data_IF_354353528146
#
_entry.id   IF_354353528146
#
_cell.length_a   1.000
_cell.length_b   1.000
_cell.length_c   1.000
_cell.angle_alpha   90.00
_cell.angle_beta   90.00
_cell.angle_gamma   90.00
#
_symmetry.space_group_name_H-M   'P 1'
#
loop_
_entity.id
_entity.type
_entity.pdbx_description
1 polymer ?
#
# COMPACT_ATOMS: atom_id res chain seq x y z
N UNK A 1 27.47 33.30 -36.59
CA UNK A 1 25.73 32.96 -36.63
C UNK A 1 25.56 31.65 -37.28
N UNK A 2 24.88 30.67 -36.81
CA UNK A 2 24.61 29.18 -36.86
C UNK A 2 24.13 28.71 -35.48
N UNK A 3 22.57 28.37 -35.41
CA UNK A 3 21.98 28.12 -34.17
C UNK A 3 21.81 26.47 -34.94
N UNK A 4 22.62 25.70 -33.85
CA UNK A 4 21.02 24.47 -34.26
C UNK A 4 20.94 23.21 -33.13
N UNK A 5 19.70 23.65 -32.80
CA UNK A 5 19.21 23.21 -31.67
C UNK A 5 18.95 21.40 -31.95
N UNK A 6 19.92 20.48 -30.72
CA UNK A 6 19.37 19.39 -30.22
C UNK A 6 18.98 19.12 -29.52
N UNK A 7 17.37 18.91 -29.74
CA UNK A 7 16.27 18.27 -29.32
C UNK A 7 16.94 16.97 -28.19
N UNK A 8 16.93 17.15 -27.11
CA UNK A 8 17.16 15.52 -26.54
C UNK A 8 15.46 14.89 -26.60
N UNK A 9 15.07 14.34 -27.05
CA UNK A 9 14.15 13.48 -26.92
C UNK A 9 13.59 12.63 -25.70
N UNK A 10 13.00 13.43 -25.23
CA UNK A 10 12.31 12.76 -23.74
C UNK A 10 12.38 11.34 -23.91
N UNK A 11 13.22 10.42 -23.31
CA UNK A 11 13.07 9.25 -23.06
C UNK A 11 11.63 8.01 -22.45
N UNK A 12 10.71 7.09 -23.11
CA UNK A 12 9.54 7.00 -22.54
C UNK A 12 10.11 6.17 -21.27
N UNK A 13 9.08 6.41 -20.07
CA UNK A 13 9.22 5.79 -18.75
C UNK A 13 8.81 4.41 -19.12
N UNK A 14 9.53 3.86 -19.01
CA UNK A 14 10.01 2.11 -19.08
C UNK A 14 8.95 1.93 -17.58
N UNK A 15 7.95 0.82 -17.52
CA UNK A 15 7.26 0.37 -16.01
C UNK A 15 8.77 0.07 -15.34
N UNK A 16 8.59 0.87 -13.99
CA UNK A 16 9.85 0.07 -13.11
C UNK A 16 9.69 -1.36 -12.99
N UNK A 17 10.89 -2.37 -13.25
CA UNK A 17 10.51 -3.46 -13.12
C UNK A 17 10.78 -3.75 -11.99
N UNK A 18 9.60 -4.30 -11.26
CA UNK A 18 9.77 -4.55 -9.89
C UNK A 18 10.90 -5.12 -9.50
N UNK A 19 11.67 -4.32 -8.52
CA UNK A 19 12.74 -5.49 -7.84
C UNK A 19 12.40 -6.48 -7.09
N UNK A 20 12.96 -7.73 -7.40
CA UNK A 20 12.78 -8.97 -6.32
C UNK A 20 12.90 -8.68 -5.08
N UNK A 21 13.43 -7.49 -4.86
CA UNK A 21 13.66 -7.09 -2.68
C UNK A 21 12.78 -5.82 -2.93
N UNK A 22 12.09 -5.32 -4.13
CA UNK A 22 10.71 -4.59 -3.27
C UNK A 22 9.38 -5.50 -2.89
N UNK A 23 9.65 -4.72 -1.37
CA UNK A 23 8.50 -5.01 -0.14
C UNK A 23 7.27 -5.24 -1.31
N UNK A 24 6.56 -4.12 -1.51
CA UNK A 24 5.13 -4.58 -2.16
C UNK A 24 5.01 -5.71 -3.42
N UNK A 25 6.36 -6.52 -3.92
CA UNK A 25 6.14 -7.37 -4.84
C UNK A 25 6.14 -8.54 -4.14
N UNK A 26 6.39 -9.30 -2.95
CA UNK A 26 6.43 -10.43 -2.24
C UNK A 26 5.54 -10.67 -1.13
N UNK A 27 4.64 -8.79 -0.55
CA UNK A 27 3.93 -9.07 0.45
C UNK A 27 2.32 -8.83 0.01
N UNK A 28 2.49 -8.71 -1.88
CA UNK A 28 1.07 -8.54 -2.03
C UNK A 28 -0.04 -9.68 -1.72
N UNK A 29 0.30 -10.45 -2.58
CA UNK A 29 -0.81 -11.54 -2.50
C UNK A 29 -0.81 -11.85 -0.90
N UNK A 30 -0.20 -12.07 0.15
CA UNK A 30 -0.53 -12.22 1.54
C UNK A 30 -1.41 -11.45 2.23
N UNK A 31 -1.09 -9.96 2.06
CA UNK A 31 -1.33 -8.67 2.61
C UNK A 31 -2.99 -8.67 1.93
N UNK A 32 -3.28 -9.22 0.81
CA UNK A 32 -4.96 -8.86 -0.27
C UNK A 32 -5.25 -10.42 0.24
N UNK A 33 -4.79 -11.00 0.88
CA UNK A 33 -5.76 -12.57 1.32
C UNK A 33 -6.26 -12.04 2.36
N UNK A 34 -5.34 -11.47 3.58
CA UNK A 34 -5.78 -11.48 4.79
C UNK A 34 -6.91 -10.26 4.91
N UNK A 35 -6.35 -9.14 3.83
CA UNK A 35 -7.41 -7.61 3.87
C UNK A 35 -8.93 -8.49 3.36
N UNK A 36 -8.48 -8.97 2.31
CA UNK A 36 -10.25 -9.75 1.98
C UNK A 36 -10.79 -10.65 3.05
N UNK A 37 -10.15 -11.53 3.83
CA UNK A 37 -10.59 -12.23 4.72
C UNK A 37 -11.53 -11.55 5.83
N UNK A 38 -10.43 -10.42 5.96
CA UNK A 38 -11.05 -9.19 7.13
C UNK A 38 -12.34 -8.24 6.93
N UNK A 39 -12.24 -8.33 5.32
CA UNK A 39 -13.08 -7.24 4.72
C UNK A 39 -14.71 -8.24 4.50
N UNK A 40 -14.48 -9.67 4.39
CA UNK A 40 -15.49 -10.33 3.51
C UNK A 40 -16.32 -10.85 5.15
N UNK A 41 -15.70 -10.03 6.00
CA UNK A 41 -16.72 -10.75 7.41
C UNK A 41 -17.21 -9.42 7.70
N UNK A 42 -17.21 -8.30 7.00
CA UNK A 42 -18.27 -7.05 7.41
C UNK A 42 -18.96 -6.45 6.29
N UNK A 43 -18.14 -6.95 4.44
CA UNK A 43 -18.84 -6.59 3.61
C UNK A 43 -20.41 -7.77 3.40
N UNK A 44 -21.76 -7.53 3.27
CA UNK A 44 -22.67 -8.67 2.49
C UNK A 44 -21.94 -9.38 0.92
N UNK A 45 -21.59 -8.33 0.44
CA UNK A 45 -21.22 -8.29 -0.88
C UNK A 45 -19.73 -9.01 -1.44
N UNK A 46 -19.69 -9.94 -1.48
CA UNK A 46 -17.92 -10.76 -1.76
C UNK A 46 -17.45 -9.27 -2.90
N UNK A 47 -17.99 -9.11 -3.71
CA UNK A 47 -17.42 -8.14 -4.74
C UNK A 47 -16.87 -6.55 -4.13
N UNK A 48 -17.87 -6.41 -3.24
CA UNK A 48 -17.52 -5.15 -2.19
C UNK A 48 -15.93 -5.54 -1.65
N UNK A 49 -16.03 -6.62 -0.56
CA UNK A 49 -14.86 -6.82 -0.45
C UNK A 49 -13.78 -7.11 -0.37
N UNK A 50 -13.50 -7.73 -1.55
CA UNK A 50 -12.52 -7.61 -2.72
C UNK A 50 -11.51 -6.44 -3.19
N UNK A 51 -12.90 -5.35 -3.68
CA UNK A 51 -12.54 -3.93 -3.76
C UNK A 51 -11.50 -3.21 -2.83
N UNK A 52 -12.20 -3.89 -1.73
CA UNK A 52 -11.88 -3.00 -0.18
C UNK A 52 -10.89 -3.39 -0.25
N UNK A 53 -10.21 -4.39 -0.06
CA UNK A 53 -8.99 -5.01 -0.09
C UNK A 53 -7.80 -4.48 -0.73
N UNK A 54 -8.22 -4.52 -2.27
CA UNK A 54 -7.56 -3.60 -2.94
C UNK A 54 -7.08 -2.36 -3.54
N UNK A 55 -8.44 -2.01 -2.96
CA UNK A 55 -8.02 -0.50 -2.76
C UNK A 55 -7.26 -0.16 -1.64
N UNK A 56 -7.61 -0.80 -0.62
CA UNK A 56 -6.64 -0.57 1.18
C UNK A 56 -5.21 -1.20 1.00
N UNK A 57 -4.81 -2.07 -0.15
CA UNK A 57 -3.70 -2.66 -0.54
C UNK A 57 -3.11 -1.70 -1.07
N UNK A 58 -3.65 -0.92 -2.37
CA UNK A 58 -3.30 -0.11 -3.09
C UNK A 58 -2.71 1.64 -2.49
N UNK A 59 -3.37 1.50 -0.82
CA UNK A 59 -3.12 2.76 -0.23
C UNK A 59 -1.52 2.46 0.04
N UNK A 60 -1.82 1.53 1.07
CA UNK A 60 -0.31 0.95 1.33
C UNK A 60 0.62 0.42 0.46
N UNK A 61 0.83 0.16 -0.89
CA UNK A 61 1.28 0.12 -1.78
C UNK A 61 2.38 1.30 -2.05
N UNK A 62 1.02 2.63 -2.05
CA UNK A 62 1.54 4.25 -2.58
C UNK A 62 2.31 4.09 -1.49
N UNK A 63 1.95 4.77 -0.17
CA UNK A 63 2.65 4.75 1.20
C UNK A 63 4.12 4.39 1.25
N UNK A 64 4.45 3.25 0.91
CA UNK A 64 5.56 2.36 0.68
C UNK A 64 6.56 2.63 -0.26
N UNK A 65 5.83 3.20 -1.60
CA UNK A 65 6.61 3.51 -2.85
C UNK A 65 6.75 5.14 -2.59
N UNK A 66 6.50 5.82 -2.14
CA UNK A 66 6.36 7.33 -1.99
C UNK A 66 6.10 8.28 -2.52
N UNK A 67 4.68 7.36 -2.67
CA UNK A 67 3.77 8.21 -4.00
C UNK A 67 1.95 8.55 -2.75
N UNK A 68 2.21 9.14 -1.97
CA UNK A 68 1.27 9.78 -0.89
C UNK A 68 0.48 10.48 -1.20
N UNK A 69 0.23 11.13 -2.78
CA UNK A 69 -1.22 11.57 -3.25
C UNK A 69 -2.05 10.39 -4.12
N UNK A 70 -1.58 9.35 -3.92
CA UNK A 70 -2.02 7.64 -4.93
C UNK A 70 -2.80 7.60 -3.68
N UNK A 71 -1.70 7.53 -2.82
CA UNK A 71 -2.37 6.77 -1.38
C UNK A 71 -3.31 7.05 -0.80
N UNK A 72 -3.72 8.89 -0.89
CA UNK A 72 -4.51 9.30 -0.07
C UNK A 72 -6.06 9.22 -1.37
N UNK A 73 -5.96 9.07 -2.14
CA UNK A 73 -6.71 8.92 -3.41
C UNK A 73 -7.74 7.67 -3.04
N UNK A 74 -6.43 6.28 -3.04
CA UNK A 74 -7.04 4.87 -2.34
C UNK A 74 -7.97 5.01 -1.33
N UNK A 75 -7.17 5.73 -0.16
CA UNK A 75 -7.65 5.89 1.35
C UNK A 75 -9.18 6.75 0.89
N UNK A 76 -9.51 7.72 0.51
CA UNK A 76 -10.62 8.17 -0.12
C UNK A 76 -11.67 7.57 -0.66
N UNK A 77 -11.30 6.78 -1.59
CA UNK A 77 -12.11 5.41 -2.54
C UNK A 77 -12.38 4.44 -1.56
N UNK A 78 -11.68 4.05 -0.80
CA UNK A 78 -12.23 2.98 0.15
C UNK A 78 -12.91 3.77 1.40
N UNK A 79 -12.39 5.05 1.66
CA UNK A 79 -13.83 5.37 3.01
C UNK A 79 -15.40 5.83 2.35
N UNK A 80 -15.02 5.85 0.90
CA UNK A 80 -16.27 5.82 0.38
C UNK A 80 -17.04 4.69 0.11
N UNK A 81 -16.54 3.78 -0.31
CA UNK A 81 -17.21 2.61 -0.34
C UNK A 81 -17.84 1.63 1.16
N UNK A 82 -16.88 1.94 2.37
CA UNK A 82 -17.21 1.62 3.73
C UNK A 82 -18.04 2.79 3.83
N UNK A 83 -18.28 4.23 3.69
CA UNK A 83 -19.95 4.78 3.83
C UNK A 83 -21.11 4.60 3.19
N UNK A 84 -20.35 3.84 2.03
CA UNK A 84 -21.49 3.57 1.02
C UNK A 84 -22.17 2.17 1.80
N UNK A 85 -21.52 1.61 2.21
CA UNK A 85 -22.04 0.09 2.64
C UNK A 85 -22.92 0.18 3.90
N UNK A 86 -22.55 1.79 4.68
CA UNK A 86 -22.93 2.13 6.31
C UNK A 86 -22.32 1.32 7.08
N UNK A 87 -20.60 0.89 6.58
CA UNK A 87 -19.96 0.31 7.87
C UNK A 87 -19.47 1.48 8.72
N UNK A 88 -18.84 0.84 9.81
CA UNK A 88 -18.25 1.69 11.14
C UNK A 88 -16.75 2.28 10.13
N UNK A 89 -16.65 3.25 9.92
CA UNK A 89 -15.36 4.23 9.45
C UNK A 89 -14.08 3.20 10.72
N UNK A 90 -14.19 3.20 11.39
CA UNK A 90 -12.52 2.53 12.39
C UNK A 90 -12.49 0.87 12.10
N UNK A 91 -13.46 0.48 10.66
CA UNK A 91 -13.00 -1.19 10.14
C UNK A 91 -11.93 -0.26 9.52
N UNK A 92 -11.72 0.74 8.73
CA UNK A 92 -10.34 0.88 8.27
C UNK A 92 -9.31 0.94 8.93
N UNK A 93 -9.16 1.63 10.12
CA UNK A 93 -7.92 1.10 10.84
C UNK A 93 -7.54 0.01 11.84
N UNK A 94 -9.02 -0.69 11.94
CA UNK A 94 -8.43 -1.75 12.13
C UNK A 94 -7.54 -2.88 10.99
N UNK A 95 -8.03 -2.71 9.97
CA UNK A 95 -7.65 -2.96 8.54
C UNK A 95 -6.26 -2.37 8.84
N UNK A 96 -5.82 -1.54 8.73
CA UNK A 96 -4.46 -0.95 9.10
C UNK A 96 -3.36 -1.58 9.52
N UNK A 97 -3.60 -1.91 10.82
CA UNK A 97 -3.19 -2.78 11.97
C UNK A 97 -2.75 -3.90 11.33
N UNK A 98 -3.51 -5.03 11.61
CA UNK A 98 -3.62 -5.89 10.41
C UNK A 98 -2.73 -6.11 8.72
N UNK A 99 -2.66 -5.10 8.79
CA UNK A 99 -1.48 -4.76 7.30
C UNK A 99 0.15 -4.77 8.27
N UNK A 100 -0.03 -4.06 9.52
CA UNK A 100 1.10 -3.35 10.09
C UNK A 100 1.88 -5.09 10.32
N UNK A 101 0.93 -6.01 11.28
CA UNK A 101 1.59 -7.28 11.42
C UNK A 101 1.68 -8.06 10.83
N UNK A 102 0.75 -7.60 9.60
CA UNK A 102 1.25 -8.93 8.53
C UNK A 102 2.71 -8.68 7.57
N UNK A 103 2.78 -7.62 7.42
CA UNK A 103 4.31 -7.07 7.04
C UNK A 103 5.42 -7.03 7.95
N UNK A 104 5.22 -6.80 9.18
CA UNK A 104 6.19 -6.85 10.01
C UNK A 104 6.48 -8.75 10.15
N UNK A 105 5.57 -9.65 9.88
CA UNK A 105 6.00 -10.78 10.13
C UNK A 105 6.31 -11.17 9.18
N UNK A 106 6.09 -10.93 7.75
CA UNK A 106 6.35 -11.20 6.84
C UNK A 106 7.76 -10.84 6.48
N UNK A 107 8.39 -9.78 6.95
CA UNK A 107 9.76 -9.02 6.76
C UNK A 107 10.70 -9.96 7.89
N UNK A 108 10.09 -9.92 9.08
CA UNK A 108 10.51 -10.68 9.99
C UNK A 108 11.17 -12.57 9.63
N UNK A 109 10.04 -13.29 9.03
CA UNK A 109 9.74 -14.02 8.38
C UNK A 109 11.18 -14.24 7.16
N UNK A 110 11.12 -13.58 6.16
CA UNK A 110 11.64 -13.18 5.20
C UNK A 110 13.30 -12.90 5.45
N UNK A 111 13.62 -12.62 6.52
CA UNK A 111 15.15 -11.64 7.11
C UNK A 111 15.24 -12.07 8.17
N UNK A 112 15.23 -13.17 8.78
CA UNK A 112 15.41 -14.25 9.93
C UNK A 112 16.67 -14.02 10.25
N UNK A 113 17.11 -14.70 8.79
CA UNK A 113 19.24 -14.35 8.79
C UNK A 113 19.96 -13.67 8.40
N UNK A 114 19.06 -12.49 8.22
CA UNK A 114 19.38 -10.93 7.66
C UNK A 114 19.17 -9.63 8.45
N UNK A 115 18.93 -9.65 9.80
CA UNK A 115 18.19 -8.60 11.12
C UNK A 115 18.44 -7.48 10.18
N UNK A 116 19.76 -6.89 9.68
CA UNK A 116 19.53 -5.54 9.54
C UNK A 116 19.32 -5.38 8.54
N UNK A 117 18.84 -5.98 7.19
CA UNK A 117 18.47 -6.01 6.53
C UNK A 117 16.81 -5.65 6.46
N UNK A 118 16.18 -7.07 7.74
CA UNK A 118 14.94 -6.76 8.19
C UNK A 118 14.44 -5.30 9.09
N UNK A 119 15.37 -4.79 9.77
CA UNK A 119 15.18 -3.79 10.49
C UNK A 119 14.74 -2.27 9.32
N UNK A 120 15.80 -2.49 8.35
CA UNK A 120 15.93 -1.11 7.41
C UNK A 120 14.08 -1.61 6.69
N UNK A 121 13.25 -2.48 6.31
CA UNK A 121 12.11 -3.22 5.52
C UNK A 121 11.17 -2.48 7.02
N UNK A 122 11.38 -2.80 8.32
CA UNK A 122 10.65 -2.33 9.39
C UNK A 122 10.57 -0.50 9.32
N UNK A 123 11.39 -0.07 9.45
CA UNK A 123 11.70 1.77 9.60
C UNK A 123 10.84 1.67 8.29
N UNK A 124 10.63 1.30 7.31
CA UNK A 124 10.28 1.59 5.88
C UNK A 124 8.85 1.30 6.31
N UNK A 125 8.21 0.47 7.08
CA UNK A 125 6.62 0.15 6.95
C UNK A 125 6.75 1.62 8.30
N UNK A 126 7.24 1.36 9.32
CA UNK A 126 7.02 2.20 10.15
C UNK A 126 6.68 3.81 9.91
N UNK A 127 7.75 4.59 8.93
CA UNK A 127 7.48 5.47 7.83
C UNK A 127 6.23 5.83 7.34
N UNK A 128 5.72 4.59 6.96
CA UNK A 128 4.35 4.82 5.77
C UNK A 128 3.38 4.45 6.70
N UNK A 129 3.39 3.92 7.63
CA UNK A 129 1.90 3.98 9.00
C UNK A 129 2.57 5.36 9.56
N UNK A 130 3.39 5.79 9.90
CA UNK A 130 3.25 7.66 10.27
C UNK A 130 2.39 8.61 9.08
N UNK A 131 2.95 7.97 7.86
CA UNK A 131 2.33 8.68 6.49
C UNK A 131 1.05 8.81 6.89
N UNK A 132 0.61 7.82 6.92
CA UNK A 132 -0.75 7.12 6.51
C UNK A 132 -1.92 7.81 8.05
N UNK A 133 -1.24 7.93 9.10
CA UNK A 133 -1.42 8.81 10.07
C UNK A 133 -1.53 10.03 10.17
N UNK A 134 -0.48 10.77 9.72
CA UNK A 134 -0.82 11.91 9.06
C UNK A 134 -1.22 12.52 8.29
N UNK A 135 -1.90 11.82 7.14
CA UNK A 135 -2.86 11.79 6.14
C UNK A 135 -4.24 11.95 6.74
N UNK A 136 -4.60 11.59 7.91
CA UNK A 136 -5.61 11.70 8.43
C UNK A 136 -6.44 13.24 8.94
N UNK A 137 -5.32 13.98 8.63
CA UNK A 137 -5.69 15.36 9.59
C UNK A 137 -6.27 16.82 8.48
N UNK A 138 -6.71 16.17 7.44
CA UNK A 138 -6.79 17.60 6.19
C UNK A 138 -8.96 16.97 5.93
#
# INVERSE_FOLDING_TARGET
MAQSLSTYLSAPAFPLRKSPDDLTSWTEAAVCDRLFGFYSTAFAETDRARQAARLHWSCWRAFLTKLPAQGRASRQALARIVKEARLDPALIDRADALVVDELADLVLHRYRRAPEQGKTYVTRLISAATQMAGGRGN
#
